data_IF_510940781703
#
_entry.id   IF_510940781703
#
_cell.length_a   1.000
_cell.length_b   1.000
_cell.length_c   1.000
_cell.angle_alpha   90.00
_cell.angle_beta   90.00
_cell.angle_gamma   90.00
#
_symmetry.space_group_name_H-M   'P 1'
#
loop_
_entity.id
_entity.type
_entity.pdbx_description
1 polymer ?
#
# COMPACT_ATOMS: atom_id res chain seq x y z
N UNK A 1 18.34 -14.72 -5.25
CA UNK A 1 17.61 -13.84 -4.84
C UNK A 1 16.20 -13.80 -5.02
N UNK A 2 15.33 -13.03 -4.09
CA UNK A 2 14.11 -13.08 -4.33
C UNK A 2 13.56 -11.83 -4.99
N UNK A 3 13.34 -11.77 -6.22
CA UNK A 3 12.23 -10.93 -6.52
C UNK A 3 11.03 -10.37 -6.48
N UNK A 4 10.92 -9.22 -6.06
CA UNK A 4 9.13 -8.72 -5.96
C UNK A 4 8.00 -9.01 -6.69
N UNK A 5 8.13 -9.22 -7.60
CA UNK A 5 7.34 -10.62 -8.61
C UNK A 5 8.28 -11.84 -8.70
N UNK A 6 7.62 -13.13 -8.67
CA UNK A 6 7.94 -14.12 -8.70
C UNK A 6 9.51 -14.16 -10.13
N UNK A 7 9.24 -13.69 -10.85
CA UNK A 7 10.02 -13.49 -12.03
C UNK A 7 10.59 -12.54 -12.84
N UNK A 8 10.94 -12.12 -13.77
CA UNK A 8 10.97 -11.28 -14.82
C UNK A 8 10.21 -11.20 -16.04
N UNK A 9 9.33 -12.45 -16.24
CA UNK A 9 7.86 -12.81 -17.21
C UNK A 9 7.13 -12.54 -16.60
N UNK A 10 6.43 -11.42 -15.91
CA UNK A 10 4.96 -11.06 -15.69
C UNK A 10 4.76 -10.61 -16.92
N UNK A 11 3.51 -10.57 -17.08
CA UNK A 11 2.67 -10.15 -17.75
C UNK A 11 1.67 -9.21 -17.41
N UNK A 12 0.96 -8.25 -18.01
CA UNK A 12 -0.87 -7.31 -17.84
C UNK A 12 -1.44 -8.59 -17.88
N UNK A 13 -2.50 -8.74 -17.36
CA UNK A 13 -3.96 -9.93 -16.92
C UNK A 13 -4.63 -9.07 -18.35
N UNK A 14 -4.50 -7.70 -18.29
CA UNK A 14 -5.91 -6.82 -18.93
C UNK A 14 -4.83 -5.73 -19.54
N UNK A 15 -4.88 -5.45 -20.93
CA UNK A 15 -3.71 -3.71 -21.38
C UNK A 15 -5.62 -3.22 -20.88
N UNK A 16 -5.44 -2.25 -20.04
CA UNK A 16 -6.13 -1.01 -19.98
C UNK A 16 -5.17 0.09 -19.88
N UNK A 17 -5.35 1.26 -20.32
CA UNK A 17 -4.98 2.74 -19.96
C UNK A 17 -5.82 3.12 -18.66
N UNK A 18 -4.46 3.73 -17.92
CA UNK A 18 -5.02 4.15 -16.44
C UNK A 18 -4.73 5.55 -16.72
N UNK A 19 -5.48 6.49 -15.90
CA UNK A 19 -5.18 7.77 -15.60
C UNK A 19 -3.75 8.05 -15.30
N UNK A 20 -3.17 6.83 -13.93
CA UNK A 20 -2.17 6.56 -13.08
C UNK A 20 -1.00 5.90 -13.74
N UNK A 21 -1.36 5.86 -15.26
CA UNK A 21 -0.05 4.55 -15.89
C UNK A 21 1.26 5.20 -15.79
N UNK A 22 1.79 5.92 -15.64
CA UNK A 22 3.20 6.81 -15.34
C UNK A 22 3.81 6.08 -13.75
N UNK A 23 2.56 6.44 -13.15
CA UNK A 23 3.06 5.89 -11.15
C UNK A 23 3.44 4.22 -11.01
N UNK A 24 2.67 3.16 -12.42
CA UNK A 24 2.50 2.31 -12.35
C UNK A 24 4.02 1.74 -12.93
N UNK A 25 3.92 2.58 -14.42
CA UNK A 25 5.43 2.16 -14.98
C UNK A 25 6.49 2.07 -14.30
N UNK A 26 6.58 3.44 -13.55
CA UNK A 26 7.78 3.87 -13.11
C UNK A 26 8.16 3.11 -11.43
N UNK A 27 7.26 1.93 -11.00
CA UNK A 27 7.19 1.18 -9.60
C UNK A 27 7.50 -0.36 -10.76
N UNK A 28 7.14 -0.62 -11.58
CA UNK A 28 6.95 -1.75 -12.70
C UNK A 28 9.06 -2.01 -12.98
N UNK A 29 9.38 -0.74 -13.39
CA UNK A 29 10.91 -0.04 -13.92
C UNK A 29 11.74 -0.31 -12.89
N UNK A 30 11.49 0.27 -11.93
CA UNK A 30 11.84 0.03 -10.28
C UNK A 30 12.14 -1.45 -10.17
N UNK A 31 11.30 -2.16 -10.03
CA UNK A 31 10.98 -3.60 -9.57
C UNK A 31 11.58 -4.71 -10.70
N UNK A 32 11.96 -4.03 -12.01
CA UNK A 32 12.69 -5.10 -13.02
C UNK A 32 13.73 -5.69 -12.72
N UNK A 33 14.32 -5.76 -11.72
CA UNK A 33 15.65 -6.46 -11.37
C UNK A 33 15.56 -7.12 -9.91
N UNK A 34 16.38 -7.98 -9.88
CA UNK A 34 15.98 -9.02 -8.40
C UNK A 34 16.16 -8.22 -7.47
N UNK A 35 15.30 -7.56 -6.73
CA UNK A 35 15.26 -6.44 -5.41
C UNK A 35 14.53 -7.77 -4.09
N UNK A 36 15.36 -7.71 -3.15
CA UNK A 36 15.17 -8.09 -2.23
C UNK A 36 14.99 -6.40 -1.39
N UNK A 37 13.61 -6.24 -1.21
CA UNK A 37 13.35 -5.27 -0.58
C UNK A 37 12.93 -5.90 1.35
N UNK A 38 13.40 -4.80 1.68
CA UNK A 38 13.67 -5.20 3.61
C UNK A 38 12.64 -4.09 3.86
N UNK A 39 11.83 -4.36 4.93
CA UNK A 39 11.49 -3.36 5.71
C UNK A 39 12.22 -2.44 6.13
N UNK A 40 12.63 -1.30 5.74
CA UNK A 40 13.09 -0.07 6.16
C UNK A 40 12.50 0.53 7.35
N UNK A 41 12.45 -0.08 8.58
CA UNK A 41 11.79 0.78 9.75
C UNK A 41 12.30 2.34 10.05
N UNK A 42 13.39 2.93 9.28
CA UNK A 42 13.83 3.80 9.11
C UNK A 42 12.70 5.39 8.52
N UNK A 43 11.72 4.49 8.56
CA UNK A 43 10.78 5.87 8.07
C UNK A 43 9.72 5.57 9.50
N UNK A 44 10.18 6.42 10.16
CA UNK A 44 8.94 6.92 11.13
C UNK A 44 8.18 7.45 11.15
N UNK A 45 7.61 8.04 10.01
CA UNK A 45 6.63 8.97 9.80
C UNK A 45 6.35 9.19 8.01
N UNK A 46 5.09 8.83 7.63
CA UNK A 46 4.94 9.72 6.23
C UNK A 46 4.54 10.87 5.93
N UNK A 47 4.36 11.55 6.98
CA UNK A 47 4.39 13.40 7.16
C UNK A 47 5.40 13.63 6.84
N UNK A 48 6.89 13.38 6.94
CA UNK A 48 7.92 13.90 7.00
C UNK A 48 8.34 13.61 5.28
N UNK A 49 8.30 12.34 4.94
CA UNK A 49 8.46 11.97 3.78
C UNK A 49 7.66 12.89 2.53
N UNK A 50 6.49 12.92 3.35
CA UNK A 50 5.20 13.65 1.89
C UNK A 50 5.24 13.02 0.40
N UNK A 51 5.58 11.76 1.09
CA UNK A 51 4.74 11.20 -0.28
C UNK A 51 3.80 11.37 -1.30
N UNK A 52 3.89 11.55 -2.49
CA UNK A 52 2.46 11.48 -3.92
C UNK A 52 1.91 10.89 -3.70
N UNK A 53 2.21 9.17 -3.34
CA UNK A 53 1.31 8.24 -3.15
C UNK A 53 1.91 7.12 -2.71
N UNK A 54 1.31 6.48 -2.64
CA UNK A 54 1.62 4.80 -1.98
C UNK A 54 1.16 3.50 -2.86
N UNK A 55 2.03 2.60 -3.22
CA UNK A 55 1.87 1.34 -4.12
C UNK A 55 1.76 0.40 -3.43
N UNK A 56 0.35 -0.54 -3.48
CA UNK A 56 -0.01 -1.57 -2.57
C UNK A 56 0.89 -2.65 -3.67
N UNK A 57 1.51 -3.69 -3.43
CA UNK A 57 1.81 -4.88 -4.25
C UNK A 57 1.22 -5.92 -3.51
N UNK A 58 -0.47 -6.79 -4.12
CA UNK A 58 -0.66 -7.90 -3.82
C UNK A 58 -0.52 -8.98 -4.26
N UNK A 59 -0.08 -10.26 -3.79
CA UNK A 59 0.48 -10.82 -4.37
C UNK A 59 -0.80 -12.24 -3.93
N UNK A 60 -1.03 -13.09 -5.13
CA UNK A 60 -1.81 -14.26 -5.09
C UNK A 60 -1.79 -15.43 -5.76
N UNK A 61 -2.06 -16.74 -5.17
CA UNK A 61 -1.65 -18.17 -6.19
C UNK A 61 -2.93 -18.44 -6.94
N UNK A 62 -2.82 -18.54 -8.05
CA UNK A 62 -4.21 -19.22 -9.07
C UNK A 62 -5.08 -18.22 -9.08
N UNK A 63 -5.11 -17.16 -9.08
CA UNK A 63 -6.34 -16.02 -8.65
C UNK A 63 -7.22 -16.43 -7.38
N UNK A 64 -6.51 -17.32 -6.27
CA UNK A 64 -7.09 -17.35 -4.68
C UNK A 64 -6.69 -16.91 -3.82
N UNK A 65 -5.93 -17.94 -2.59
CA UNK A 65 -5.45 -16.95 -1.94
C UNK A 65 -4.28 -16.13 -2.10
N UNK A 66 -4.18 -15.12 -0.80
CA UNK A 66 -3.14 -14.05 -0.92
C UNK A 66 -2.50 -14.64 -0.19
N UNK A 67 -0.91 -14.32 -0.77
CA UNK A 67 0.08 -14.71 -0.28
C UNK A 67 0.85 -13.99 0.51
N UNK A 68 0.99 -12.52 -0.05
CA UNK A 68 1.60 -11.75 0.70
C UNK A 68 0.73 -10.04 0.27
N UNK A 69 0.93 -9.02 0.89
CA UNK A 69 0.20 -7.41 0.77
C UNK A 69 1.47 -7.12 1.30
N UNK A 70 1.94 -5.82 0.24
CA UNK A 70 3.30 -5.27 0.64
C UNK A 70 2.68 -3.44 0.18
N UNK A 71 3.73 -2.56 0.75
CA UNK A 71 3.67 -1.26 0.35
C UNK A 71 4.71 -0.37 0.48
N UNK A 72 4.61 0.57 -0.73
CA UNK A 72 5.76 0.91 -0.85
C UNK A 72 5.39 2.65 -1.49
N UNK A 73 6.68 3.42 -0.69
CA UNK A 73 6.28 5.25 -1.48
C UNK A 73 7.37 5.45 -2.02
N UNK A 74 7.08 5.91 -2.47
CA UNK A 74 8.10 6.98 -3.67
C UNK A 74 8.93 8.25 -2.94
N UNK A 75 10.32 7.96 -2.24
CA UNK A 75 11.17 8.50 -2.00
C UNK A 75 12.40 9.68 -2.83
N UNK A 76 11.97 10.85 -3.37
CA UNK A 76 12.83 11.40 -4.25
C UNK A 76 14.13 11.45 -3.74
N UNK A 77 15.28 11.63 -4.30
CA UNK A 77 16.90 11.95 -3.82
C UNK A 77 17.32 10.40 -3.39
N UNK A 78 16.53 9.48 -3.80
CA UNK A 78 17.72 8.42 -3.04
C UNK A 78 18.31 7.66 -3.70
N UNK A 79 19.07 6.75 -4.13
CA UNK A 79 19.26 5.23 -4.82
C UNK A 79 18.76 4.52 -4.86
N UNK A 80 18.01 3.99 -4.24
CA UNK A 80 16.74 2.93 -4.22
C UNK A 80 15.54 3.58 -3.87
N UNK A 81 14.55 4.39 -4.74
CA UNK A 81 13.68 5.32 -5.23
C UNK A 81 12.03 4.76 -4.57
N UNK A 82 12.35 3.65 -4.34
CA UNK A 82 11.17 2.97 -3.42
C UNK A 82 11.72 1.92 -1.98
N UNK A 83 10.49 2.65 -1.12
CA UNK A 83 10.85 2.31 0.14
C UNK A 83 9.51 0.96 0.78
N UNK A 84 9.93 -0.24 1.89
CA UNK A 84 8.85 -0.88 1.74
C UNK A 84 8.47 -0.34 3.31
N UNK A 85 7.32 0.36 3.59
CA UNK A 85 6.48 0.54 4.95
C UNK A 85 5.66 -0.57 5.20
N UNK A 86 4.91 0.23 6.55
CA UNK A 86 4.00 -1.25 7.13
C UNK A 86 2.45 -0.65 6.38
N UNK A 87 0.89 -1.03 6.82
CA UNK A 87 0.32 -1.11 6.51
C UNK A 87 -0.48 0.19 7.50
N UNK A 88 -0.13 0.03 9.26
CA UNK A 88 0.02 0.95 10.26
C UNK A 88 0.07 2.45 9.54
N UNK A 89 1.41 2.60 8.82
CA UNK A 89 1.63 3.79 8.66
C UNK A 89 0.91 4.77 7.59
N UNK A 90 0.05 3.44 6.92
CA UNK A 90 -0.63 4.53 5.74
C UNK A 90 -1.85 4.75 6.29
N UNK A 91 -2.30 3.91 7.19
CA UNK A 91 -3.79 4.39 8.45
C UNK A 91 -3.34 5.97 9.09
N UNK A 92 -2.00 5.99 9.45
CA UNK A 92 -1.78 6.94 10.49
C UNK A 92 -2.05 8.04 9.85
N UNK A 93 -1.26 8.06 8.68
CA UNK A 93 -0.91 9.31 7.47
C UNK A 93 -2.20 9.19 6.42
N UNK A 94 -3.03 8.95 6.77
CA UNK A 94 -5.06 9.21 6.27
C UNK A 94 -4.79 8.83 4.63
N UNK A 95 -4.04 7.42 4.28
CA UNK A 95 -3.85 7.24 3.21
C UNK A 95 -4.94 6.43 2.62
N UNK A 96 -5.80 6.80 1.57
CA UNK A 96 -6.94 5.95 0.75
C UNK A 96 -6.32 5.43 -0.11
N UNK A 97 -7.19 4.05 -0.33
CA UNK A 97 -6.92 3.42 -1.86
C UNK A 97 -8.36 4.71 -2.97
N UNK A 98 -7.31 4.50 -3.78
CA UNK A 98 -7.69 4.91 -5.24
C UNK A 98 -8.58 4.16 -6.04
N UNK A 99 -9.73 4.07 -6.74
CA UNK A 99 -10.03 3.12 -7.88
C UNK A 99 -9.24 3.28 -9.06
N UNK A 100 -8.09 2.93 -8.93
CA UNK A 100 -6.41 2.89 -9.65
C UNK A 100 -5.93 1.57 -9.83
N UNK A 101 -6.07 0.13 -10.11
CA UNK A 101 -5.49 -0.56 -10.00
C UNK A 101 -5.14 -1.48 -11.19
N UNK A 102 -3.90 -2.10 -10.99
CA UNK A 102 -3.41 -2.68 -12.46
C UNK A 102 -3.00 -4.19 -11.98
N UNK A 103 -3.50 -5.13 -13.32
CA UNK A 103 -2.85 -6.79 -12.85
C UNK A 103 -2.50 -6.99 -13.18
N UNK A 104 -1.71 -8.30 -13.35
CA UNK A 104 -0.33 -9.03 -13.84
C UNK A 104 -0.41 -10.00 -13.32
N UNK A 105 0.09 -11.25 -14.22
CA UNK A 105 0.21 -12.59 -13.95
C UNK A 105 1.84 -13.07 -14.57
N UNK A 106 2.31 -14.20 -14.24
CA UNK A 106 3.03 -14.95 -14.23
C UNK A 106 2.98 -16.38 -14.53
N UNK A 107 2.68 -16.90 -15.50
CA UNK A 107 1.91 -18.34 -16.51
C UNK A 107 2.98 -19.35 -15.54
N UNK A 108 4.44 -18.89 -15.75
CA UNK A 108 5.77 -20.02 -15.14
C UNK A 108 5.40 -20.64 -13.85
N UNK A 109 4.67 -19.48 -13.11
CA UNK A 109 5.09 -19.84 -11.40
C UNK A 109 3.45 -19.84 -10.69
N UNK A 110 2.99 -20.07 -11.71
CA UNK A 110 1.04 -19.79 -11.35
C UNK A 110 0.93 -18.69 -10.37
N UNK A 111 1.33 -17.26 -10.59
CA UNK A 111 1.51 -16.28 -9.54
C UNK A 111 0.64 -14.89 -10.60
N UNK A 112 -0.90 -14.58 -9.48
CA UNK A 112 -1.29 -13.22 -9.52
C UNK A 112 -0.79 -12.03 -9.05
N UNK A 113 -0.99 -10.64 -9.59
CA UNK A 113 -0.14 -9.60 -9.02
C UNK A 113 -1.26 -8.60 -9.06
N UNK A 114 -1.81 -7.67 -7.92
CA UNK A 114 -2.45 -6.66 -8.24
C UNK A 114 -1.86 -5.66 -7.79
N UNK A 115 -1.14 -4.38 -8.25
CA UNK A 115 -1.19 -2.98 -8.04
C UNK A 115 -1.87 -2.20 -7.96
N UNK A 116 -2.11 -1.85 -6.57
CA UNK A 116 -3.01 -0.67 -6.16
C UNK A 116 -2.63 0.48 -5.92
N UNK A 117 -2.97 1.77 -6.10
CA UNK A 117 -2.75 3.18 -5.62
C UNK A 117 -3.32 3.37 -4.37
N UNK A 118 -3.03 4.24 -3.86
CA UNK A 118 -3.56 4.95 -2.32
C UNK A 118 -2.48 6.73 -2.13
N UNK A 119 -3.17 7.51 -1.95
CA UNK A 119 -3.37 8.99 -1.79
C UNK A 119 -3.63 9.60 -0.48
N UNK A 120 -2.94 10.64 0.07
CA UNK A 120 -3.54 11.27 1.15
C UNK A 120 -4.52 11.78 1.28
N UNK A 121 -5.92 11.39 1.62
CA UNK A 121 -6.97 12.06 1.79
C UNK A 121 -6.65 13.63 2.48
N UNK A 122 -6.83 14.70 1.64
CA UNK A 122 -6.53 15.96 2.77
C UNK A 122 -7.65 16.26 3.58
N UNK A 123 -8.97 15.60 3.10
CA UNK A 123 -10.87 16.15 3.79
C UNK A 123 -10.74 14.79 5.40
N UNK A 124 -10.39 13.87 4.95
CA UNK A 124 -10.54 12.76 6.51
C UNK A 124 -9.74 12.91 7.83
N UNK A 125 -9.18 14.61 8.44
CA UNK A 125 -9.20 15.03 9.51
C UNK A 125 -9.93 14.45 10.61
N UNK A 126 -11.47 14.18 9.96
CA UNK A 126 -12.50 14.29 10.43
C UNK A 126 -12.79 13.27 11.60
N UNK A 127 -12.85 11.96 11.37
CA UNK A 127 -13.03 10.64 11.45
C UNK A 127 -12.02 10.40 12.70
N UNK A 128 -11.30 10.77 13.48
CA UNK A 128 -10.79 10.33 14.15
C UNK A 128 -11.48 10.97 15.94
N UNK A 129 -12.39 11.63 16.16
CA UNK A 129 -13.47 11.79 16.69
C UNK A 129 -15.12 11.27 16.97
N UNK A 130 -15.34 9.96 15.36
CA UNK A 130 -16.72 9.62 15.91
C UNK A 130 -16.56 8.15 16.25
N UNK A 131 -15.51 7.79 16.56
CA UNK A 131 -15.45 6.48 17.29
C UNK A 131 -14.06 6.35 18.19
N UNK A 132 -13.77 7.23 18.51
CA UNK A 132 -13.16 7.84 20.58
C UNK A 132 -14.73 6.90 20.95
N UNK A 133 -14.89 5.91 21.61
CA UNK A 133 -15.60 5.28 22.52
C UNK A 133 -16.04 6.53 23.92
N UNK A 134 -17.28 6.48 23.95
CA UNK A 134 -17.68 7.40 25.03
C UNK A 134 -17.02 6.53 26.00
N UNK A 135 -15.79 7.12 26.86
CA UNK A 135 -15.66 6.16 28.27
C UNK A 135 -16.71 5.74 29.46
N UNK A 136 -17.23 4.61 28.63
CA UNK A 136 -18.63 3.88 29.76
C UNK A 136 -17.96 3.81 31.03
N UNK A 137 -17.55 4.57 31.67
CA UNK A 137 -16.81 4.35 32.58
C UNK A 137 -16.81 5.35 33.93
N UNK A 138 -18.02 5.34 34.83
CA UNK A 138 -17.86 5.89 36.08
C UNK A 138 -18.66 7.57 35.84
N UNK A 139 -19.79 7.84 36.26
CA UNK A 139 -20.25 8.56 37.55
C UNK A 139 -21.65 7.67 38.22
N UNK A 140 -21.46 7.90 39.05
CA UNK A 140 -21.86 7.28 40.75
C UNK A 140 -23.22 7.26 41.15
N UNK A 141 -24.36 7.23 41.97
CA UNK A 141 -24.70 7.75 43.15
C UNK A 141 -26.13 7.99 42.61
N UNK A 142 -27.36 7.60 43.33
CA UNK A 142 -28.15 7.44 44.14
C UNK A 142 -29.67 8.85 43.74
N UNK A 143 -30.87 7.97 43.71
CA UNK A 143 -32.13 8.71 44.50
C UNK A 143 -33.63 8.54 43.60
N UNK A 144 -34.48 8.09 44.36
CA UNK A 144 -35.84 8.65 44.62
C UNK A 144 -36.89 8.59 43.49
N UNK A 145 -37.75 7.78 43.39
CA UNK A 145 -39.21 8.21 43.30
C UNK A 145 -39.92 6.94 43.72
#
# INVERSE_FOLDING_TARGET
>A
MSSLFCCGSIQPFRPQYLIHQSKFTTFLDWSAFPKTSSLQREVNNLDDIKPECVIQLVRQVNYGPLESTRYFVKVDNREEPFIEIVEKDLVNANFEKLNSYKNYRCDEHNKFFEINIYEKNPINKHHWRVNLARPGSSINIWGWW
#
